data_IF_706221188368
#
_entry.id   IF_706221188368
#
_cell.length_a   1.000
_cell.length_b   1.000
_cell.length_c   1.000
_cell.angle_alpha   90.00
_cell.angle_beta   90.00
_cell.angle_gamma   90.00
#
_symmetry.space_group_name_H-M   'P 1'
#
loop_
_entity.id
_entity.type
_entity.pdbx_description
1 polymer ?
#
# COMPACT_ATOMS: atom_id res chain seq x y z
N UNK A 1 32.63 -8.83 -9.91
CA UNK A 1 31.02 -8.50 -10.28
C UNK A 1 30.46 -7.88 -8.81
N UNK A 2 30.28 -7.05 -8.51
CA UNK A 2 29.86 -6.87 -7.09
C UNK A 2 28.81 -6.67 -6.96
N UNK A 3 27.46 -7.17 -6.16
CA UNK A 3 26.14 -7.42 -6.23
C UNK A 3 25.55 -6.53 -4.72
N UNK A 4 24.74 -5.31 -5.03
CA UNK A 4 24.06 -5.03 -3.52
C UNK A 4 22.66 -4.99 -3.57
N UNK A 5 22.54 -6.23 -2.77
CA UNK A 5 20.89 -5.98 -2.08
C UNK A 5 20.29 -5.02 -1.84
N UNK A 6 19.02 -4.47 -2.20
CA UNK A 6 18.05 -3.58 -1.87
C UNK A 6 16.98 -3.81 -1.05
N UNK A 7 16.74 -4.02 -0.11
CA UNK A 7 15.48 -4.26 1.06
C UNK A 7 14.53 -2.85 0.64
N UNK A 8 13.24 -2.75 0.91
CA UNK A 8 12.47 -1.54 1.52
C UNK A 8 13.17 -0.73 2.59
N UNK A 9 13.13 0.56 2.01
CA UNK A 9 13.36 1.34 3.14
C UNK A 9 12.89 1.60 4.34
N UNK A 10 13.64 2.58 5.58
CA UNK A 10 12.65 2.63 6.69
C UNK A 10 11.52 3.13 6.73
N UNK A 11 10.35 2.88 7.76
CA UNK A 11 9.26 3.33 7.33
C UNK A 11 9.38 5.14 7.24
N UNK A 12 10.21 5.52 8.12
CA UNK A 12 10.03 7.36 7.64
C UNK A 12 10.79 7.72 6.47
N UNK A 13 11.65 7.33 6.15
CA UNK A 13 11.50 7.06 4.95
C UNK A 13 11.13 6.80 3.74
N UNK A 14 9.99 5.58 3.85
CA UNK A 14 9.27 5.54 2.72
C UNK A 14 7.75 6.62 3.04
N UNK A 15 7.87 6.35 4.36
CA UNK A 15 6.68 7.67 4.04
C UNK A 15 6.70 8.78 3.25
N UNK A 16 8.41 9.36 3.85
CA UNK A 16 8.56 10.65 3.27
C UNK A 16 8.75 10.38 1.20
N UNK A 17 9.13 9.67 0.64
CA UNK A 17 9.09 8.94 -0.66
C UNK A 17 7.90 8.90 -1.10
N UNK A 18 6.74 8.51 -0.56
CA UNK A 18 5.20 8.40 -0.82
C UNK A 18 4.66 9.87 -0.74
N UNK A 19 4.80 10.71 0.38
CA UNK A 19 4.16 12.10 0.52
C UNK A 19 4.51 12.46 -1.06
N UNK A 20 6.30 12.81 -1.30
CA UNK A 20 6.76 13.63 -2.44
C UNK A 20 6.20 12.77 -3.65
N UNK A 21 6.58 11.57 -3.95
CA UNK A 21 6.07 10.82 -5.49
C UNK A 21 4.56 11.01 -5.33
N UNK A 22 3.69 11.08 -4.81
CA UNK A 22 1.77 10.51 -4.77
C UNK A 22 1.44 11.83 -4.54
N UNK A 23 2.04 12.84 -3.80
CA UNK A 23 1.69 14.26 -3.97
C UNK A 23 0.33 14.34 -2.79
N UNK A 24 0.82 13.74 -1.21
CA UNK A 24 -0.46 13.56 -0.35
C UNK A 24 0.28 13.77 0.50
N UNK A 25 -0.36 14.05 1.60
CA UNK A 25 -0.11 14.59 3.03
C UNK A 25 0.66 13.54 3.77
N UNK A 26 1.36 13.89 5.04
CA UNK A 26 2.32 12.86 5.70
C UNK A 26 1.77 11.92 6.58
N UNK A 27 0.31 12.39 7.10
CA UNK A 27 -0.87 11.08 7.39
C UNK A 27 -1.31 10.20 6.50
N UNK A 28 -1.75 10.29 5.54
CA UNK A 28 -2.16 9.75 4.02
C UNK A 28 -0.86 8.80 3.86
N UNK A 29 0.75 9.55 3.51
CA UNK A 29 1.94 8.64 3.33
C UNK A 29 2.02 7.58 4.28
N UNK A 30 2.10 7.80 5.87
CA UNK A 30 2.10 7.01 6.74
C UNK A 30 0.64 5.83 7.05
N UNK A 31 -0.35 5.70 6.62
CA UNK A 31 -0.97 4.49 6.25
C UNK A 31 -1.07 4.11 5.77
N UNK A 32 -0.87 4.68 4.55
CA UNK A 32 0.06 3.98 3.40
C UNK A 32 1.19 2.68 3.32
N UNK A 33 2.42 2.99 4.18
CA UNK A 33 3.22 2.90 4.54
C UNK A 33 3.03 1.43 5.48
N UNK A 34 1.91 1.91 6.70
CA UNK A 34 1.80 1.00 7.72
C UNK A 34 1.04 -0.36 6.86
N UNK A 35 -0.24 -0.48 6.13
CA UNK A 35 -0.40 -0.86 5.60
C UNK A 35 0.01 -2.45 4.94
N UNK A 36 1.02 -1.27 4.17
CA UNK A 36 2.14 -2.01 3.23
C UNK A 36 3.05 -2.66 3.63
N UNK A 37 3.30 -2.45 5.08
CA UNK A 37 4.44 -3.11 6.39
C UNK A 37 3.25 -4.60 6.70
N UNK A 38 2.23 -4.32 6.37
CA UNK A 38 0.93 -5.52 6.95
C UNK A 38 0.70 -6.51 6.21
N UNK A 39 1.12 -6.04 4.92
CA UNK A 39 1.13 -6.94 3.70
C UNK A 39 2.26 -7.93 3.63
N UNK A 40 3.46 -7.40 3.73
CA UNK A 40 4.65 -7.43 3.92
C UNK A 40 4.90 -8.92 4.85
N UNK A 41 4.34 -9.27 5.71
CA UNK A 41 4.43 -9.80 6.95
C UNK A 41 3.37 -11.12 6.63
N UNK A 42 2.38 -11.04 5.87
CA UNK A 42 1.78 -12.28 5.36
C UNK A 42 2.65 -13.04 4.92
N UNK A 43 3.15 -14.38 5.34
CA UNK A 43 3.65 -15.27 4.79
C UNK A 43 3.36 -15.41 3.32
N UNK A 44 4.65 -15.25 2.20
CA UNK A 44 3.94 -14.71 0.89
C UNK A 44 3.77 -15.95 0.33
N UNK A 45 2.76 -17.19 0.42
CA UNK A 45 2.25 -18.29 0.36
C UNK A 45 0.79 -18.06 -0.88
N UNK A 46 0.52 -16.93 -1.61
CA UNK A 46 -0.22 -16.58 -2.74
C UNK A 46 -0.16 -15.46 -3.23
N UNK A 47 0.76 -14.48 -2.94
CA UNK A 47 1.43 -12.99 -3.54
C UNK A 47 1.83 -13.51 -4.48
N UNK A 48 1.91 -12.64 -5.99
CA UNK A 48 2.49 -13.26 -6.97
C UNK A 48 3.69 -12.27 -7.04
N UNK A 49 3.62 -10.83 -6.75
CA UNK A 49 4.42 -10.10 -5.68
C UNK A 49 4.38 -9.15 -4.38
N UNK A 50 5.18 -8.59 -4.24
CA UNK A 50 5.29 -8.11 -2.82
C UNK A 50 4.78 -6.50 -2.59
N UNK A 51 4.23 -5.92 -1.73
CA UNK A 51 4.09 -4.87 -1.54
C UNK A 51 4.95 -3.59 -2.11
N UNK A 52 5.22 -3.29 -2.79
CA UNK A 52 6.42 -3.01 -3.49
C UNK A 52 5.97 -0.79 -3.19
N UNK A 53 6.92 -0.16 -2.78
CA UNK A 53 6.88 1.17 -2.71
C UNK A 53 6.02 1.70 -4.12
N UNK A 54 6.52 0.92 -5.23
CA UNK A 54 5.68 1.63 -6.25
C UNK A 54 4.17 1.45 -6.33
N UNK A 55 3.58 0.12 -5.77
CA UNK A 55 2.31 0.14 -5.63
C UNK A 55 1.61 0.89 -4.37
N UNK A 56 2.34 1.49 -3.48
CA UNK A 56 1.74 2.26 -2.26
C UNK A 56 1.76 3.67 -3.01
N UNK A 57 2.89 4.25 -3.90
CA UNK A 57 2.99 5.26 -4.87
C UNK A 57 1.67 5.25 -5.08
N UNK A 58 1.22 4.34 -6.11
CA UNK A 58 -0.06 4.41 -7.35
C UNK A 58 -1.36 4.64 -6.19
N UNK A 59 -1.43 3.43 -5.29
CA UNK A 59 -2.14 3.97 -4.32
C UNK A 59 -2.47 5.18 -3.64
N UNK A 60 -1.34 6.02 -3.41
CA UNK A 60 -1.54 7.32 -3.13
C UNK A 60 -1.45 8.26 -4.54
N UNK A 61 -1.23 8.47 -5.25
CA UNK A 61 -2.04 8.90 -6.15
C UNK A 61 -3.07 8.90 -6.63
N UNK A 62 -3.78 7.88 -6.81
CA UNK A 62 -5.16 7.81 -6.48
C UNK A 62 -5.79 8.67 -5.50
N UNK A 63 -5.84 8.90 -4.35
CA UNK A 63 -6.01 9.36 -3.32
C UNK A 63 -5.65 10.88 -3.28
N UNK A 64 -4.57 11.37 -3.91
CA UNK A 64 -4.43 12.87 -4.65
C UNK A 64 -5.94 12.86 -5.19
N UNK A 65 -5.97 11.91 -6.55
CA UNK A 65 -6.82 12.33 -7.31
C UNK A 65 -8.51 12.28 -6.77
N UNK A 66 -8.60 12.15 -5.31
CA UNK A 66 -9.67 12.25 -4.74
C UNK A 66 -10.30 10.51 -4.21
N UNK A 67 -9.79 9.38 -4.74
CA UNK A 67 -10.59 8.70 -4.54
C UNK A 67 -10.50 8.45 -2.89
N UNK A 68 -11.43 7.51 -2.20
CA UNK A 68 -11.24 6.82 -1.24
C UNK A 68 -10.13 5.74 -0.80
N UNK A 69 -9.46 6.13 0.37
CA UNK A 69 -8.35 5.81 0.39
C UNK A 69 -8.11 3.35 0.33
N UNK A 70 -9.47 3.32 0.65
CA UNK A 70 -9.62 1.69 0.70
C UNK A 70 -9.95 1.66 -0.33
N UNK A 71 -10.40 2.32 -1.74
CA UNK A 71 -10.59 1.95 -3.04
C UNK A 71 -9.64 1.85 -3.77
N UNK A 72 -8.78 3.28 -3.58
CA UNK A 72 -7.41 3.52 -3.96
C UNK A 72 -6.21 1.84 -4.14
N UNK A 73 -6.79 1.53 -2.27
CA UNK A 73 -5.50 0.53 -2.39
C UNK A 73 -6.23 -1.01 -3.24
N UNK A 74 -7.39 -0.71 -2.87
CA UNK A 74 -8.24 -2.27 -3.67
C UNK A 74 -7.70 -2.19 -5.08
N UNK A 75 -8.12 -1.34 -5.96
CA UNK A 75 -7.54 -1.13 -7.47
C UNK A 75 -5.88 -1.21 -7.43
N UNK A 76 -5.03 -0.51 -6.45
CA UNK A 76 -3.54 -0.59 -7.12
C UNK A 76 -2.50 -1.18 -5.78
N UNK A 77 -3.19 -2.06 -4.92
CA UNK A 77 -2.60 -2.58 -4.22
C UNK A 77 -2.81 -4.25 -4.36
N UNK A 78 -4.04 -4.75 -3.98
CA UNK A 78 -4.71 -5.54 -4.24
C UNK A 78 -4.94 -6.64 -5.59
N UNK A 79 -5.24 -5.98 -6.39
CA UNK A 79 -5.04 -5.97 -7.75
C UNK A 79 -4.08 -6.60 -8.31
N UNK A 80 -3.34 -6.30 -8.18
CA UNK A 80 -1.92 -6.18 -8.76
C UNK A 80 -1.08 -7.47 -8.05
N UNK A 81 -1.54 -7.43 -6.95
CA UNK A 81 -0.36 -8.54 -5.72
C UNK A 81 -0.81 -10.16 -6.12
N UNK A 82 -2.44 -10.36 -6.49
CA UNK A 82 -2.48 -11.44 -6.00
C UNK A 82 -4.27 -11.52 -7.58
N UNK A 83 -4.46 -12.29 -8.19
CA UNK A 83 -5.68 -12.98 -8.78
C UNK A 83 -6.28 -13.98 -7.70
N UNK A 84 -5.79 -14.64 -6.76
CA UNK A 84 -6.02 -16.32 -6.24
C UNK A 84 -7.57 -15.34 -5.52
N UNK A 85 -8.41 -15.60 -5.03
CA UNK A 85 -10.01 -15.13 -4.86
C UNK A 85 -9.67 -15.35 -3.23
N UNK A 86 -8.82 -15.94 -2.70
CA UNK A 86 -9.32 -16.08 -1.03
C UNK A 86 -8.36 -15.29 -0.84
N UNK A 87 -6.67 -14.96 -1.32
CA UNK A 87 -5.82 -14.42 -1.41
C UNK A 87 -6.38 -12.65 -1.08
N UNK A 88 -7.20 -12.41 -2.26
CA UNK A 88 -7.39 -11.24 -2.41
C UNK A 88 -8.82 -10.69 -1.44
N UNK A 89 -9.11 -11.70 -0.97
CA UNK A 89 -10.35 -11.68 0.41
C UNK A 89 -9.58 -11.35 1.37
N UNK A 90 -8.41 -11.95 2.00
CA UNK A 90 -7.83 -11.54 3.19
C UNK A 90 -7.21 -10.10 2.55
N UNK A 91 -6.39 -9.65 1.69
CA UNK A 91 -6.17 -8.29 1.15
C UNK A 91 -7.42 -7.15 1.22
N UNK A 92 -8.31 -7.70 1.37
CA UNK A 92 -9.45 -6.54 1.37
C UNK A 92 -9.80 -6.19 3.07
N UNK A 93 -9.97 -7.69 3.74
CA UNK A 93 -9.82 -7.77 5.49
C UNK A 93 -9.13 -6.83 5.55
N UNK A 94 -7.37 -6.72 5.31
CA UNK A 94 -6.64 -5.98 5.69
C UNK A 94 -6.75 -4.37 5.35
N UNK A 95 -7.55 -4.01 4.17
CA UNK A 95 -7.72 -2.90 3.59
C UNK A 95 -8.66 -2.28 4.75
N UNK A 96 -9.96 -2.89 4.66
CA UNK A 96 -10.79 -2.59 5.83
C UNK A 96 -10.20 -2.39 7.33
N UNK A 97 -9.51 -2.84 7.71
CA UNK A 97 -8.32 -2.98 9.10
C UNK A 97 -7.72 -1.93 9.19
N UNK A 98 -7.45 -0.90 8.13
CA UNK A 98 -6.20 -0.27 8.13
C UNK A 98 -6.71 0.82 7.73
N UNK A 99 -7.71 0.79 6.66
CA UNK A 99 -7.58 2.30 5.58
C UNK A 99 -9.41 2.55 5.43
N UNK A 100 -10.46 1.99 6.59
CA UNK A 100 -12.03 2.00 6.36
C UNK A 100 -12.40 3.18 7.40
N UNK A 101 -11.21 3.44 8.18
CA UNK A 101 -11.29 4.49 9.55
C UNK A 101 -11.51 6.25 8.88
N UNK A 102 -10.89 6.60 7.39
CA UNK A 102 -11.27 7.89 6.78
C UNK A 102 -12.60 7.78 6.34
N UNK A 103 -13.85 7.62 7.25
CA UNK A 103 -14.94 8.60 6.32
C UNK A 103 -15.53 9.63 7.51
N UNK A 104 -14.93 10.48 7.61
CA UNK A 104 -15.58 12.20 7.49
C UNK A 104 -14.89 13.00 7.41
N UNK A 105 -14.99 13.59 5.59
CA UNK A 105 -15.63 15.39 6.01
C UNK A 105 -15.63 15.24 4.36
N UNK A 106 -16.99 15.83 4.16
CA UNK A 106 -17.47 16.40 2.60
C UNK A 106 -18.58 17.21 3.18
#
# INVERSE_FOLDING_TARGET
MVAIEFGFPDPEVEECILAHEAGVDQSTAAELVRFGQAIRRLEAGGLREVASTRVLIAAGRLVAEGLPMAVAARVAVAGPLTDDVAVGRGLNELIDVYLDGSASDH
#
